data_IF_772217446614
#
_entry.id   IF_772217446614
#
_cell.length_a   1.000
_cell.length_b   1.000
_cell.length_c   1.000
_cell.angle_alpha   90.00
_cell.angle_beta   90.00
_cell.angle_gamma   90.00
#
_symmetry.space_group_name_H-M   'P 1'
#
loop_
_entity.id
_entity.type
_entity.pdbx_description
1 polymer ?
#
# COMPACT_ATOMS: atom_id res chain seq x y z
N UNK A 1 13.95 8.19 -14.88
CA UNK A 1 12.34 8.60 -15.53
C UNK A 1 12.54 8.76 -16.73
N UNK A 2 11.46 7.58 -17.80
CA UNK A 2 11.46 7.87 -18.91
C UNK A 2 10.36 8.93 -19.30
N UNK A 3 11.16 10.25 -19.48
CA UNK A 3 10.99 11.79 -19.82
C UNK A 3 10.47 11.75 -21.16
N UNK A 4 10.02 11.11 -22.08
CA UNK A 4 9.71 11.35 -23.69
C UNK A 4 7.64 10.09 -22.93
N UNK A 5 8.06 9.80 -22.37
CA UNK A 5 6.70 9.14 -22.14
C UNK A 5 6.30 10.02 -21.37
N UNK A 6 6.42 10.23 -19.95
CA UNK A 6 5.74 12.03 -18.99
C UNK A 6 5.18 12.54 -19.90
N UNK A 7 5.96 13.28 -20.95
CA UNK A 7 5.72 14.59 -21.81
C UNK A 7 4.88 14.42 -22.70
N UNK A 8 4.39 12.77 -23.38
CA UNK A 8 3.29 12.50 -24.20
C UNK A 8 1.97 12.89 -23.14
N UNK A 9 2.23 12.11 -22.22
CA UNK A 9 1.38 11.75 -20.70
C UNK A 9 0.46 13.42 -20.81
N UNK A 10 1.27 14.36 -20.36
CA UNK A 10 0.78 15.41 -19.90
C UNK A 10 0.59 16.37 -21.19
N UNK A 11 0.95 16.09 -22.36
CA UNK A 11 0.79 16.97 -23.59
C UNK A 11 -0.65 16.64 -24.00
N UNK A 12 -0.90 15.22 -23.86
CA UNK A 12 -2.74 14.16 -23.82
C UNK A 12 -3.64 14.80 -22.77
N UNK A 13 -3.13 14.75 -21.53
CA UNK A 13 -4.28 15.27 -21.08
C UNK A 13 -4.42 17.14 -20.49
N UNK A 14 -3.63 17.83 -21.38
CA UNK A 14 -3.34 18.98 -21.28
C UNK A 14 -4.29 19.36 -22.69
N UNK A 15 -4.01 18.80 -24.04
CA UNK A 15 -5.46 18.71 -24.55
C UNK A 15 -6.95 18.05 -24.78
N UNK A 16 -6.99 17.25 -23.95
CA UNK A 16 -8.17 16.78 -23.33
C UNK A 16 -8.54 17.69 -22.56
N UNK A 17 -7.84 18.83 -21.72
CA UNK A 17 -8.57 19.64 -21.13
C UNK A 17 -8.84 21.20 -21.52
N UNK A 18 -8.55 21.18 -22.82
CA UNK A 18 -8.34 22.19 -23.95
C UNK A 18 -7.60 23.44 -23.53
N UNK A 19 -6.50 23.12 -22.84
CA UNK A 19 -5.67 24.39 -22.85
C UNK A 19 -4.47 24.43 -23.16
N UNK A 20 -3.92 25.68 -23.26
CA UNK A 20 -2.66 25.82 -24.01
C UNK A 20 -1.51 25.55 -23.29
N UNK A 21 -0.04 25.72 -23.87
CA UNK A 21 1.04 25.87 -22.45
C UNK A 21 0.89 27.09 -21.85
N UNK A 22 0.69 27.95 -21.82
CA UNK A 22 0.45 29.34 -21.57
C UNK A 22 -0.66 29.41 -20.63
N UNK A 23 -1.39 28.72 -20.29
CA UNK A 23 -2.52 28.62 -19.76
C UNK A 23 -2.03 27.63 -18.23
N UNK A 24 -1.96 26.52 -19.05
CA UNK A 24 -1.21 25.50 -17.79
C UNK A 24 0.02 25.69 -17.10
N UNK A 25 0.96 26.95 -17.72
CA UNK A 25 1.90 27.77 -16.97
C UNK A 25 1.05 28.75 -16.18
N UNK A 26 0.24 29.44 -16.09
CA UNK A 26 -0.37 30.19 -14.95
C UNK A 26 -0.83 30.08 -13.99
N UNK A 27 -1.53 28.62 -14.11
CA UNK A 27 -2.33 27.90 -13.39
C UNK A 27 -1.47 26.68 -12.60
N UNK A 28 -0.01 26.96 -13.07
CA UNK A 28 0.59 26.21 -12.05
C UNK A 28 2.02 27.04 -11.49
N UNK A 29 1.94 28.10 -12.38
CA UNK A 29 3.06 29.06 -11.50
C UNK A 29 4.46 28.61 -11.97
N UNK A 30 4.55 27.43 -13.30
CA UNK A 30 5.44 27.59 -14.01
C UNK A 30 5.78 28.69 -14.99
N UNK A 31 6.93 28.81 -15.15
CA UNK A 31 7.35 29.42 -16.52
C UNK A 31 6.75 28.32 -17.82
N UNK A 32 6.14 29.04 -18.92
CA UNK A 32 5.91 28.39 -20.41
C UNK A 32 7.39 28.13 -20.73
N UNK A 33 8.62 28.40 -20.31
CA UNK A 33 9.23 27.76 -21.38
C UNK A 33 9.66 26.17 -20.66
N UNK A 34 9.60 26.41 -18.82
CA UNK A 34 9.85 25.00 -18.35
C UNK A 34 8.78 24.30 -18.61
N UNK A 35 7.47 24.37 -19.12
CA UNK A 35 6.07 23.17 -19.58
C UNK A 35 6.50 22.82 -20.66
N UNK A 36 7.13 24.15 -21.72
CA UNK A 36 7.67 23.24 -23.21
C UNK A 36 9.30 22.67 -23.32
N UNK A 37 9.81 22.97 -22.74
CA UNK A 37 10.72 21.63 -21.97
C UNK A 37 10.74 20.50 -21.58
N UNK A 38 9.64 20.44 -20.53
CA UNK A 38 9.32 18.99 -20.01
C UNK A 38 7.87 18.58 -21.47
N UNK A 39 7.68 19.45 -21.79
CA UNK A 39 6.63 18.82 -22.87
C UNK A 39 7.27 18.29 -24.05
N UNK A 40 8.28 18.97 -24.40
CA UNK A 40 9.76 18.68 -24.96
C UNK A 40 10.49 17.29 -25.03
N UNK A 41 10.39 16.68 -23.90
CA UNK A 41 11.11 15.79 -23.22
C UNK A 41 12.90 15.85 -23.47
N UNK A 42 12.93 17.59 -23.05
CA UNK A 42 14.65 17.56 -23.08
C UNK A 42 14.60 17.42 -21.01
N UNK A 43 13.72 18.08 -20.75
CA UNK A 43 13.60 18.30 -19.10
C UNK A 43 13.16 17.26 -18.19
N UNK A 44 13.92 16.43 -17.28
CA UNK A 44 13.08 15.13 -16.39
C UNK A 44 12.32 15.87 -15.53
N UNK A 45 11.13 16.32 -14.87
CA UNK A 45 10.75 17.08 -14.55
C UNK A 45 10.68 16.74 -12.67
N UNK A 46 10.79 17.45 -11.40
CA UNK A 46 11.29 16.95 -10.73
C UNK A 46 9.06 16.35 -9.68
N UNK A 47 9.15 15.27 -9.26
CA UNK A 47 8.10 15.10 -8.48
C UNK A 47 7.21 16.31 -8.19
N UNK A 48 7.85 17.44 -7.21
CA UNK A 48 7.32 18.58 -7.06
C UNK A 48 6.41 19.06 -8.02
N UNK A 49 7.03 19.36 -9.39
CA UNK A 49 6.70 19.94 -10.32
C UNK A 49 5.84 19.42 -11.00
N UNK A 50 5.78 17.65 -11.39
CA UNK A 50 4.69 16.66 -11.75
C UNK A 50 3.24 17.48 -11.09
N UNK A 51 3.78 16.99 -9.63
CA UNK A 51 2.52 16.86 -9.07
C UNK A 51 1.47 18.62 -9.07
N UNK A 52 2.09 19.58 -9.23
CA UNK A 52 1.97 21.09 -9.54
C UNK A 52 0.67 20.87 -11.09
N UNK A 53 1.63 19.97 -11.61
CA UNK A 53 0.82 19.69 -13.86
C UNK A 53 -0.29 18.78 -13.47
N UNK A 54 -0.30 17.85 -12.36
CA UNK A 54 -0.90 16.97 -11.97
C UNK A 54 -2.29 17.61 -11.92
N UNK A 55 -2.09 18.10 -10.65
CA UNK A 55 -3.22 19.18 -9.98
C UNK A 55 -3.81 20.17 -10.90
N UNK A 56 -2.97 20.69 -11.78
CA UNK A 56 -3.75 21.94 -12.82
C UNK A 56 -4.54 21.44 -13.82
N UNK A 57 -3.98 19.95 -14.09
CA UNK A 57 -4.19 19.40 -15.28
C UNK A 57 -5.80 18.71 -14.62
N UNK A 58 -6.18 18.45 -13.04
CA UNK A 58 -7.31 17.36 -12.39
C UNK A 58 -7.21 16.36 -12.58
N UNK A 59 -6.14 15.26 -12.59
CA UNK A 59 -5.28 13.88 -12.57
C UNK A 59 -4.54 13.76 -11.24
N UNK A 60 -4.87 12.08 -10.98
CA UNK A 60 -3.46 11.94 -10.13
C UNK A 60 -2.49 11.83 -10.50
N UNK A 61 -1.27 12.44 -10.13
CA UNK A 61 -0.03 12.30 -10.64
C UNK A 61 0.22 11.07 -10.90
N UNK A 62 0.16 9.83 -10.63
CA UNK A 62 -0.10 8.23 -11.11
C UNK A 62 -0.43 8.40 -12.34
N UNK A 63 -0.94 8.74 -13.19
CA UNK A 63 -1.83 9.27 -14.43
C UNK A 63 -0.29 9.82 -15.22
N UNK A 64 0.33 10.35 -14.91
CA UNK A 64 1.13 11.19 -15.58
C UNK A 64 2.68 10.11 -15.29
N UNK A 65 2.75 9.60 -14.53
CA UNK A 65 3.86 8.68 -14.67
C UNK A 65 3.89 7.66 -16.13
N UNK A 66 4.97 7.24 -16.23
CA UNK A 66 5.15 6.47 -17.00
C UNK A 66 4.39 4.62 -16.48
N UNK A 67 4.34 3.87 -17.20
CA UNK A 67 3.82 2.87 -16.46
C UNK A 67 5.30 2.04 -15.99
N UNK A 68 5.44 1.33 -14.83
CA UNK A 68 6.09 0.73 -14.14
C UNK A 68 6.83 -0.57 -15.08
N UNK A 69 8.38 -0.62 -15.11
CA UNK A 69 9.51 -1.21 -16.06
C UNK A 69 9.03 -2.87 -15.15
N UNK A 70 9.47 -3.95 -15.67
CA UNK A 70 9.85 -5.08 -15.34
C UNK A 70 10.02 -5.21 -13.89
N UNK A 71 11.04 -4.43 -13.78
CA UNK A 71 12.29 -3.81 -12.53
C UNK A 71 11.25 -3.76 -11.86
N UNK A 72 10.70 -2.68 -11.86
CA UNK A 72 9.79 -2.07 -11.02
C UNK A 72 8.65 -2.74 -10.14
N UNK A 73 8.04 -3.60 -11.24
CA UNK A 73 7.11 -4.88 -10.92
C UNK A 73 7.81 -5.56 -10.01
N UNK A 74 8.70 -6.34 -9.91
CA UNK A 74 9.83 -7.23 -9.54
C UNK A 74 9.99 -6.18 -7.72
N UNK A 75 10.18 -5.30 -7.79
CA UNK A 75 10.46 -4.47 -6.57
C UNK A 75 8.70 -4.17 -5.49
N UNK A 76 7.87 -3.80 -6.36
CA UNK A 76 6.61 -4.04 -6.18
C UNK A 76 6.12 -5.20 -5.34
N UNK A 77 6.58 -6.24 -6.41
CA UNK A 77 5.81 -7.64 -5.96
C UNK A 77 7.08 -8.47 -4.46
N UNK A 78 8.16 -7.64 -4.66
CA UNK A 78 8.84 -8.03 -3.21
C UNK A 78 8.16 -7.29 -2.18
N UNK A 79 7.77 -6.49 -2.05
CA UNK A 79 7.25 -5.69 -0.93
C UNK A 79 5.75 -6.08 -0.76
N UNK A 80 4.68 -6.68 -2.01
CA UNK A 80 4.23 -7.58 -0.98
C UNK A 80 4.11 -8.91 -0.61
N UNK A 81 5.49 -9.74 -0.73
CA UNK A 81 5.98 -10.67 -0.44
C UNK A 81 6.46 -10.71 1.55
N UNK A 82 6.46 -9.14 1.60
CA UNK A 82 7.48 -8.73 3.08
C UNK A 82 6.59 -8.53 3.97
N UNK A 83 5.37 -9.06 4.61
CA UNK A 83 3.81 -9.36 5.32
C UNK A 83 4.55 -10.67 5.79
N UNK A 84 5.17 -11.53 4.94
CA UNK A 84 5.33 -12.54 5.68
C UNK A 84 6.43 -12.72 6.76
N UNK A 85 7.26 -11.19 6.89
CA UNK A 85 7.78 -11.61 7.71
C UNK A 85 7.29 -11.67 9.67
N UNK A 86 5.67 -11.94 9.47
CA UNK A 86 4.84 -12.29 10.01
C UNK A 86 5.17 -13.82 10.94
N UNK A 87 5.97 -14.33 10.17
CA UNK A 87 6.32 -16.04 10.68
C UNK A 87 7.59 -16.13 11.05
N UNK A 88 8.09 -15.15 10.84
CA UNK A 88 9.79 -15.21 11.87
C UNK A 88 9.67 -13.90 12.89
N UNK A 89 8.67 -13.38 13.03
CA UNK A 89 8.47 -11.98 13.49
C UNK A 89 7.26 -11.71 14.29
N UNK A 90 6.65 -12.46 14.78
CA UNK A 90 4.79 -11.75 14.81
C UNK A 90 4.62 -10.86 15.71
N UNK A 91 3.67 -10.39 15.63
CA UNK A 91 3.05 -8.72 16.45
C UNK A 91 3.54 -7.47 15.23
N UNK A 92 5.20 -7.74 15.00
CA UNK A 92 5.90 -6.53 14.12
C UNK A 92 6.28 -6.97 12.92
N UNK A 93 6.81 -7.73 12.59
CA UNK A 93 7.28 -8.49 11.21
C UNK A 93 6.24 -7.69 10.09
N UNK A 94 5.07 -8.21 10.00
CA UNK A 94 4.02 -7.99 8.52
C UNK A 94 3.87 -6.60 8.44
N UNK A 95 4.51 -5.11 9.91
CA UNK A 95 4.30 -3.65 9.56
C UNK A 95 5.72 -3.33 9.36
N UNK A 96 6.64 -4.13 10.29
CA UNK A 96 8.22 -3.83 10.66
C UNK A 96 8.72 -3.54 8.58
N UNK A 97 9.08 -4.75 8.57
CA UNK A 97 9.52 -4.82 7.37
C UNK A 97 9.22 -4.55 6.12
N UNK A 98 7.89 -4.15 5.66
CA UNK A 98 7.33 -3.71 4.46
C UNK A 98 7.29 -2.03 4.89
N UNK A 99 7.61 -1.89 5.84
CA UNK A 99 7.76 -0.01 6.51
C UNK A 99 9.04 0.44 6.13
N UNK A 100 9.83 -0.76 6.17
CA UNK A 100 11.51 -0.45 6.04
C UNK A 100 12.24 -0.60 5.02
N UNK A 101 11.03 -1.67 3.78
CA UNK A 101 11.23 -1.74 2.86
C UNK A 101 10.66 -0.74 1.45
N UNK A 102 9.53 0.00 2.07
CA UNK A 102 8.95 1.35 1.59
C UNK A 102 9.77 2.04 1.03
N UNK A 103 10.24 2.87 2.79
CA UNK A 103 11.00 3.75 3.05
C UNK A 103 12.62 3.48 1.81
N UNK A 104 12.70 2.70 1.78
CA UNK A 104 13.99 2.74 1.30
C UNK A 104 13.74 2.95 0.21
N UNK A 105 12.86 2.24 -0.64
CA UNK A 105 12.57 2.36 -2.01
C UNK A 105 11.25 3.30 -2.50
N UNK A 106 10.71 4.09 -1.99
CA UNK A 106 10.06 5.16 -2.66
C UNK A 106 10.34 6.16 -3.10
N UNK A 107 11.30 5.93 -3.24
CA UNK A 107 11.98 7.55 -3.90
C UNK A 107 12.66 6.75 -5.36
N UNK A 108 13.10 5.65 -5.20
CA UNK A 108 13.49 4.74 -6.98
C UNK A 108 12.40 4.60 -7.73
N UNK A 109 11.46 3.83 -7.24
CA UNK A 109 10.27 2.78 -8.10
C UNK A 109 9.17 3.30 -7.99
N UNK A 110 8.87 3.63 -9.35
CA UNK A 110 7.82 4.07 -10.03
C UNK A 110 6.16 3.25 -9.06
N UNK A 111 5.36 3.94 -8.57
CA UNK A 111 4.32 3.36 -8.04
C UNK A 111 4.48 2.50 -6.60
N UNK A 112 5.23 2.22 -5.97
CA UNK A 112 5.35 1.63 -4.58
C UNK A 112 4.58 2.27 -3.46
N UNK A 113 4.46 3.80 -3.95
CA UNK A 113 4.06 4.53 -2.90
C UNK A 113 2.43 3.98 -2.30
N UNK A 114 1.71 3.65 -3.89
CA UNK A 114 0.18 3.33 -3.51
C UNK A 114 0.44 1.86 -2.73
N UNK A 115 1.45 0.98 -3.54
CA UNK A 115 1.53 -0.19 -3.02
C UNK A 115 2.06 -0.26 -1.51
N UNK A 116 2.90 0.43 -1.24
CA UNK A 116 3.18 0.67 0.36
C UNK A 116 2.00 0.58 0.79
N UNK A 117 1.72 2.41 0.76
CA UNK A 117 0.72 2.67 1.63
C UNK A 117 -0.65 1.22 2.26
N UNK A 118 -0.91 1.18 1.11
CA UNK A 118 -2.36 -0.08 0.79
C UNK A 118 -1.74 -1.08 1.39
N UNK A 119 -0.87 -2.03 1.69
CA UNK A 119 0.21 -3.15 2.49
C UNK A 119 -0.38 -2.48 3.94
N UNK A 120 0.36 -1.51 4.50
CA UNK A 120 0.56 -0.53 5.52
C UNK A 120 -0.35 -0.64 6.46
N UNK A 121 -2.03 -0.04 5.61
CA UNK A 121 -2.85 0.55 5.88
C UNK A 121 -3.69 -0.90 5.88
N UNK A 122 -3.86 -2.06 5.76
CA UNK A 122 -4.07 -3.10 5.51
C UNK A 122 -3.73 -4.08 6.45
N UNK A 123 -1.83 -3.63 7.02
CA UNK A 123 -1.89 -4.67 7.78
C UNK A 123 -1.79 -4.19 9.19
N UNK A 124 -1.37 -2.76 9.54
CA UNK A 124 -1.91 -2.00 10.97
C UNK A 124 -3.63 -2.32 11.09
N UNK A 125 -4.70 -2.73 10.55
CA UNK A 125 -5.71 -2.26 10.48
C UNK A 125 -5.66 -4.28 11.19
N UNK A 126 -4.92 -4.95 10.56
CA UNK A 126 -5.51 -6.67 11.00
C UNK A 126 -5.07 -6.62 12.19
N UNK A 127 -3.63 -5.93 12.47
CA UNK A 127 -2.69 -6.75 13.18
C UNK A 127 -3.92 -5.77 14.43
N UNK A 128 -4.33 -4.36 14.37
CA UNK A 128 -5.05 -4.25 15.47
C UNK A 128 -6.28 -4.60 16.04
N UNK A 129 -7.11 -5.00 15.00
CA UNK A 129 -8.38 -5.31 14.95
C UNK A 129 -8.49 -6.97 15.21
N UNK A 130 -7.10 -7.94 15.27
CA UNK A 130 -6.64 -9.10 16.16
C UNK A 130 -6.31 -8.90 16.89
N UNK A 131 -5.26 -7.73 16.95
CA UNK A 131 -4.59 -8.08 19.01
C UNK A 131 -6.05 -7.78 19.72
N UNK A 132 -7.12 -6.64 19.24
CA UNK A 132 -7.64 -6.72 20.65
C UNK A 132 -9.08 -7.42 20.34
N UNK A 133 -9.20 -8.43 19.48
CA UNK A 133 -10.20 -9.57 19.51
C UNK A 133 -9.25 -10.70 20.64
N UNK A 134 -7.64 -10.89 20.46
CA UNK A 134 -7.36 -11.70 21.41
C UNK A 134 -6.98 -11.27 22.40
N UNK A 135 -7.21 -9.78 22.86
CA UNK A 135 -7.14 -9.32 24.40
C UNK A 135 -8.26 -9.28 24.62
N UNK A 136 -9.42 -9.48 24.20
CA UNK A 136 -10.80 -9.64 24.64
C UNK A 136 -10.99 -10.98 25.08
N UNK A 137 -10.25 -11.75 24.65
CA UNK A 137 -10.62 -13.29 24.72
C UNK A 137 -9.72 -13.69 26.07
N UNK A 138 -8.23 -13.46 25.91
CA UNK A 138 -7.61 -13.42 27.08
C UNK A 138 -8.31 -13.01 28.07
N UNK A 139 -8.85 -11.49 28.23
CA UNK A 139 -9.64 -11.14 29.10
C UNK A 139 -11.06 -11.62 30.09
N UNK A 140 -11.72 -12.40 29.01
CA UNK A 140 -12.74 -13.52 29.27
C UNK A 140 -12.51 -14.91 29.39
N UNK A 141 -11.24 -15.51 29.62
CA UNK A 141 -10.90 -16.68 29.59
C UNK A 141 -10.09 -16.63 31.01
N UNK A 142 -9.34 -15.48 31.06
CA UNK A 142 -7.94 -15.77 31.52
C UNK A 142 -8.05 -15.02 33.35
N UNK A 143 -8.98 -13.83 33.33
CA UNK A 143 -9.12 -12.74 34.32
C UNK A 143 -9.38 -13.70 34.98
N UNK A 144 -10.78 -14.60 35.04
CA UNK A 144 -11.55 -14.88 35.80
C UNK A 144 -10.96 -16.26 36.70
N UNK A 145 -10.28 -17.23 35.67
CA UNK A 145 -10.19 -18.11 36.30
C UNK A 145 -8.70 -18.00 37.15
N UNK A 146 -7.62 -16.63 37.10
CA UNK A 146 -6.80 -16.05 37.99
C UNK A 146 -7.52 -15.23 39.05
N UNK A 147 -8.81 -14.43 39.03
CA UNK A 147 -8.56 -13.88 40.38
C UNK A 147 -10.16 -14.69 41.59
N UNK A 148 -10.83 -15.29 40.24
CA UNK A 148 -12.11 -16.31 40.68
C UNK A 148 -11.56 -17.62 41.14
N UNK A 149 -10.42 -17.96 41.21
CA UNK A 149 -10.66 -19.52 41.25
C UNK A 149 -11.58 -20.54 40.19
N UNK A 150 -12.62 -19.87 39.49
CA UNK A 150 -13.41 -20.42 38.68
C UNK A 150 -12.96 -19.91 37.17
N UNK A 151 -13.88 -20.74 36.41
CA UNK A 151 -14.02 -20.48 35.36
C UNK A 151 -15.47 -19.94 34.99
N UNK A 152 -15.25 -19.16 34.27
CA UNK A 152 -16.48 -17.90 33.80
C UNK A 152 -17.95 -18.85 32.89
N UNK A 153 -16.91 -19.81 32.05
CA UNK A 153 -17.96 -20.79 31.20
C UNK A 153 -18.10 -22.36 31.71
N UNK A 154 -19.15 -23.09 31.59
CA UNK A 154 -18.95 -24.39 31.67
C UNK A 154 -17.29 -25.11 31.66
N UNK A 155 -17.31 -26.26 31.61
CA UNK A 155 -16.05 -26.94 31.57
C UNK A 155 -15.98 -27.36 29.92
N UNK A 156 -17.17 -27.72 29.56
CA UNK A 156 -17.33 -28.12 28.10
C UNK A 156 -16.85 -27.01 26.87
N UNK A 157 -16.65 -25.59 27.21
CA UNK A 157 -16.75 -24.56 26.16
C UNK A 157 -15.43 -24.85 26.23
N UNK A 158 -14.07 -25.10 27.24
CA UNK A 158 -13.18 -25.07 26.79
C UNK A 158 -12.96 -26.05 25.93
N UNK A 159 -13.82 -27.27 25.48
CA UNK A 159 -13.17 -27.90 24.51
C UNK A 159 -13.02 -27.51 23.05
N UNK A 160 -13.73 -26.25 23.12
CA UNK A 160 -14.05 -25.79 21.71
C UNK A 160 -12.79 -25.08 21.38
N UNK A 161 -11.65 -24.26 22.43
CA UNK A 161 -10.57 -23.81 22.16
C UNK A 161 -9.79 -24.24 21.02
N UNK A 162 -9.24 -25.33 21.13
CA UNK A 162 -8.63 -25.74 20.28
C UNK A 162 -8.86 -25.32 18.65
N UNK A 163 -10.38 -25.70 18.27
CA UNK A 163 -10.80 -25.10 17.17
C UNK A 163 -10.38 -23.90 17.35
N UNK A 164 -11.21 -22.92 18.30
CA UNK A 164 -10.78 -21.68 17.76
C UNK A 164 -9.25 -20.90 17.53
N UNK A 165 -8.49 -21.24 18.52
CA UNK A 165 -6.64 -21.51 17.60
C UNK A 165 -6.63 -21.79 16.02
N UNK A 166 -6.86 -22.92 15.84
CA UNK A 166 -6.76 -23.38 14.49
C UNK A 166 -7.69 -22.46 13.67
N UNK A 167 -8.70 -21.92 13.99
CA UNK A 167 -9.43 -20.79 13.06
C UNK A 167 -8.89 -19.82 12.72
N UNK A 168 -8.46 -19.00 13.69
CA UNK A 168 -7.40 -17.87 14.05
C UNK A 168 -6.13 -18.13 13.62
N UNK A 169 -5.35 -19.33 13.06
CA UNK A 169 -4.27 -19.50 12.71
C UNK A 169 -4.33 -19.77 11.29
N UNK A 170 -5.44 -20.60 10.85
CA UNK A 170 -6.00 -20.71 9.11
C UNK A 170 -6.33 -19.15 8.69
N UNK A 171 -7.01 -17.95 9.74
CA UNK A 171 -7.29 -16.21 9.05
C UNK A 171 -5.67 -15.99 9.23
N UNK A 172 -4.87 -16.29 10.11
CA UNK A 172 -3.35 -15.70 9.87
C UNK A 172 -2.73 -15.59 9.19
N UNK A 173 -3.13 -17.06 8.59
CA UNK A 173 -2.25 -17.96 7.44
C UNK A 173 -2.53 -17.15 6.03
N UNK A 174 -4.24 -17.25 5.72
CA UNK A 174 -4.22 -16.36 5.02
C UNK A 174 -4.22 -14.62 4.96
N UNK A 175 -4.49 -14.16 5.81
CA UNK A 175 -4.20 -12.41 5.57
C UNK A 175 -2.72 -12.33 5.33
N UNK A 176 -2.06 -12.48 6.16
CA UNK A 176 -0.46 -12.06 6.50
C UNK A 176 0.86 -13.15 5.26
N UNK A 177 0.06 -14.30 4.75
CA UNK A 177 0.79 -15.14 3.99
C UNK A 177 0.30 -15.35 2.25
N UNK A 178 -1.16 -15.79 2.16
CA UNK A 178 -1.45 -16.47 1.10
C UNK A 178 -2.20 -14.78 0.14
N UNK A 179 -2.51 -14.45 0.60
CA UNK A 179 -3.30 -12.82 0.24
C UNK A 179 -1.92 -12.36 -0.44
N UNK A 180 -0.85 -11.56 0.48
CA UNK A 180 0.06 -10.88 -0.14
C UNK A 180 0.76 -11.50 -1.19
N UNK A 181 0.77 -13.14 -1.20
CA UNK A 181 1.76 -13.67 -1.57
C UNK A 181 0.54 -14.12 -3.28
N UNK A 182 -0.58 -13.51 -3.35
CA UNK A 182 -1.09 -13.91 -4.05
C UNK A 182 -1.01 -12.02 -5.38
N UNK A 183 -0.53 -11.06 -4.34
CA UNK A 183 -1.06 -9.89 -4.81
C UNK A 183 0.62 -9.70 -5.10
N UNK A 184 1.63 -10.15 -4.69
CA UNK A 184 2.67 -10.32 -5.29
C UNK A 184 2.91 -11.13 -6.75
N UNK A 185 2.27 -12.19 -6.47
CA UNK A 185 2.36 -12.79 -8.31
C UNK A 185 1.37 -12.17 -9.44
N UNK A 186 0.56 -11.39 -8.37
CA UNK A 186 -0.63 -10.64 -9.65
C UNK A 186 0.41 -9.60 -10.10
N UNK A 187 0.83 -8.85 -9.51
CA UNK A 187 1.92 -7.48 -9.44
C UNK A 187 3.14 -8.07 -10.54
N UNK A 188 3.68 -8.74 -10.04
CA UNK A 188 4.67 -9.55 -11.18
C UNK A 188 4.38 -9.50 -12.32
N UNK A 189 3.37 -10.18 -12.88
CA UNK A 189 2.23 -10.31 -14.03
C UNK A 189 2.11 -8.96 -14.58
N UNK A 190 1.70 -8.03 -14.07
CA UNK A 190 1.86 -6.35 -14.68
C UNK A 190 0.09 -5.88 -13.80
N UNK A 191 -0.49 -7.21 -13.49
CA UNK A 191 -1.99 -7.15 -12.77
C UNK A 191 -1.94 -6.58 -12.20
N UNK A 192 -3.48 -5.41 -11.33
CA UNK A 192 -3.34 -5.07 -10.09
C UNK A 192 -3.68 -5.74 -9.07
N UNK A 193 -2.66 -5.36 -8.40
CA UNK A 193 -2.99 -5.97 -6.62
C UNK A 193 -4.29 -5.70 -6.35
N UNK A 194 -4.93 -6.87 -5.50
CA UNK A 194 -6.38 -6.80 -4.60
C UNK A 194 -6.08 -5.99 -3.53
N UNK A 195 -7.66 -5.28 -3.34
CA UNK A 195 -7.40 -4.05 -2.00
C UNK A 195 -7.46 -4.75 -1.10
N UNK A 196 -6.95 -4.20 0.36
CA UNK A 196 -7.10 -5.22 0.97
C UNK A 196 -8.78 -5.05 1.58
N UNK A 197 -9.37 -5.86 1.94
CA UNK A 197 -11.51 -5.91 2.31
C UNK A 197 -11.93 -4.53 3.45
N UNK A 198 -10.69 -4.67 4.32
CA UNK A 198 -11.03 -4.06 5.58
C UNK A 198 -9.40 -3.24 5.65
N UNK A 199 -9.56 -1.82 5.24
CA UNK A 199 -8.72 -1.04 5.43
C UNK A 199 -9.07 0.41 6.31
N UNK A 200 -8.19 0.70 7.39
CA UNK A 200 -8.40 2.20 7.71
C UNK A 200 -6.81 2.93 6.94
N UNK A 201 -7.17 3.90 6.97
CA UNK A 201 -6.35 4.86 6.17
C UNK A 201 -5.31 5.74 7.00
N UNK A 202 -4.50 4.74 7.29
CA UNK A 202 -3.24 5.66 8.49
C UNK A 202 -2.37 6.42 7.98
N UNK A 203 -2.06 6.03 6.72
CA UNK A 203 -0.89 6.58 5.76
C UNK A 203 -1.95 7.18 4.25
N UNK A 204 -2.19 8.37 4.14
CA UNK A 204 -2.70 9.71 2.99
C UNK A 204 -1.87 9.25 1.94
#
# INVERSE_FOLDING_TARGET
MDKTAIAKKIIHFRKLKGITQETLSEVTGLNVRTIQRIESGEVDPRLYTLRSIADALGVNLEELLPEPTQHELNQIAVLHITPLAFFFFPIVGNVLVPFIYWMLKREDVNGINKHGKDILNGQLTYSIVGGLLTAVQIGVLMVPAFFMGRFLLPMEYYMYLPVYFLTCLLISVFIFGIFPAVNAMRVYKGKEAWKYPLKINFFR
#
